data_IF_688557963234
#
_entry.id   IF_688557963234
#
_cell.length_a   1.000
_cell.length_b   1.000
_cell.length_c   1.000
_cell.angle_alpha   90.00
_cell.angle_beta   90.00
_cell.angle_gamma   90.00
#
_symmetry.space_group_name_H-M   'P 1'
#
loop_
_entity.id
_entity.type
_entity.pdbx_description
1 polymer ?
#
# COMPACT_ATOMS: atom_id res chain seq x y z
N UNK A 1 -11.73 9.50 5.37
CA UNK A 1 -10.97 8.09 6.12
C UNK A 1 -10.83 7.47 4.36
N UNK A 2 -9.79 6.90 3.79
CA UNK A 2 -9.26 5.92 2.56
C UNK A 2 -9.59 4.95 2.99
N UNK A 3 -9.37 4.09 4.51
CA UNK A 3 -9.66 3.16 4.40
C UNK A 3 -11.11 2.63 4.76
N UNK A 4 -12.18 3.33 5.51
CA UNK A 4 -13.18 3.25 5.25
C UNK A 4 -14.37 3.41 4.31
N UNK A 5 -13.96 4.44 3.23
CA UNK A 5 -14.12 4.93 2.13
C UNK A 5 -14.19 3.28 1.28
N UNK A 6 -13.03 2.64 1.19
CA UNK A 6 -13.06 1.41 0.69
C UNK A 6 -13.43 0.33 1.08
N UNK A 7 -14.70 0.25 2.48
CA UNK A 7 -15.57 -0.33 2.63
C UNK A 7 -14.76 -1.54 3.70
N UNK A 8 -13.42 -0.90 4.54
CA UNK A 8 -12.30 -1.91 5.07
C UNK A 8 -13.00 -1.68 6.37
N UNK A 9 -13.83 -2.03 7.13
CA UNK A 9 -14.26 -1.88 8.53
C UNK A 9 -13.38 -2.69 9.28
N UNK A 10 -12.89 -3.94 9.22
CA UNK A 10 -12.03 -4.68 10.01
C UNK A 10 -10.70 -5.60 9.49
N UNK A 11 -9.71 -5.27 9.82
CA UNK A 11 -8.59 -5.94 8.86
C UNK A 11 -8.69 -7.56 8.91
N UNK A 12 -7.68 -7.86 8.18
CA UNK A 12 -7.87 -9.33 7.28
C UNK A 12 -6.52 -9.94 8.66
N UNK A 13 -6.53 -11.18 8.61
CA UNK A 13 -5.54 -11.59 9.74
C UNK A 13 -4.07 -11.43 9.14
N UNK A 14 -3.70 -11.32 7.88
CA UNK A 14 -2.47 -11.03 7.62
C UNK A 14 -2.63 -9.09 7.67
N UNK A 15 -3.42 -8.34 7.55
CA UNK A 15 -2.98 -7.63 8.17
C UNK A 15 -2.85 -6.63 9.36
N UNK A 16 -3.60 -7.95 10.95
CA UNK A 16 -3.58 -7.91 11.92
C UNK A 16 -1.85 -8.16 12.27
N UNK A 17 -1.63 -9.23 11.31
CA UNK A 17 -0.19 -9.74 12.27
C UNK A 17 0.77 -9.00 11.70
N UNK A 18 0.86 -7.88 10.47
CA UNK A 18 1.70 -7.58 9.82
C UNK A 18 1.84 -5.97 9.61
N UNK A 19 0.79 -5.27 9.61
CA UNK A 19 0.99 -4.18 9.83
C UNK A 19 1.42 -3.46 11.15
N UNK A 20 0.74 -3.92 12.43
CA UNK A 20 1.73 -3.67 13.46
C UNK A 20 3.27 -3.61 13.30
N UNK A 21 3.83 -4.60 12.83
CA UNK A 21 5.36 -4.87 12.84
C UNK A 21 5.90 -4.05 12.01
N UNK A 22 5.13 -3.85 10.82
CA UNK A 22 5.93 -2.92 9.51
C UNK A 22 5.76 -1.02 10.21
N UNK A 23 4.84 -1.09 10.81
CA UNK A 23 5.00 0.37 11.40
C UNK A 23 6.43 0.53 12.36
N UNK A 24 6.62 -0.70 12.84
CA UNK A 24 8.10 -0.48 13.33
C UNK A 24 9.18 -0.10 12.98
N UNK A 25 9.17 -0.18 11.61
CA UNK A 25 10.33 -0.19 10.63
C UNK A 25 10.99 -1.63 10.08
N UNK A 26 10.59 -2.61 10.81
CA UNK A 26 11.22 -3.91 10.86
C UNK A 26 11.08 -4.54 9.44
N UNK A 27 11.82 -5.20 9.10
CA UNK A 27 11.54 -6.29 7.52
C UNK A 27 10.87 -7.72 8.00
N UNK A 28 9.92 -8.00 6.88
CA UNK A 28 8.48 -8.57 7.29
C UNK A 28 8.42 -9.75 5.82
N UNK A 29 8.17 -11.06 6.75
CA UNK A 29 7.79 -12.06 5.24
C UNK A 29 6.58 -12.41 5.91
N UNK A 30 5.92 -11.68 4.88
CA UNK A 30 4.54 -11.86 5.24
C UNK A 30 3.62 -13.44 3.69
N UNK A 31 3.03 -14.07 4.24
CA UNK A 31 2.29 -15.57 3.60
C UNK A 31 0.96 -15.56 4.05
N UNK A 32 0.10 -15.09 2.65
CA UNK A 32 -1.25 -15.15 2.82
C UNK A 32 -1.94 -15.85 1.19
N UNK A 33 -2.99 -16.71 1.64
CA UNK A 33 -3.60 -16.64 0.54
C UNK A 33 -4.19 -15.29 -0.89
N UNK A 34 -4.35 -16.19 -1.48
CA UNK A 34 -4.91 -14.67 -2.56
C UNK A 34 -6.20 -14.28 -1.93
N UNK A 35 -6.61 -13.00 -2.49
CA UNK A 35 -8.10 -12.31 -1.83
C UNK A 35 -7.97 -11.98 -0.27
N UNK A 36 -6.71 -12.04 0.59
CA UNK A 36 -6.51 -11.99 1.83
C UNK A 36 -6.13 -10.44 2.30
N UNK A 37 -6.66 -9.70 1.52
CA UNK A 37 -6.18 -8.12 1.98
C UNK A 37 -4.71 -8.48 1.82
N UNK A 38 -4.05 -8.86 1.13
CA UNK A 38 -1.96 -8.80 1.26
C UNK A 38 -1.89 -7.11 0.67
N UNK A 39 -2.70 -6.50 -0.41
CA UNK A 39 -2.16 -5.00 -0.70
C UNK A 39 -2.45 -4.82 0.46
N UNK A 40 -3.58 -4.24 0.88
CA UNK A 40 -3.47 -3.39 2.27
C UNK A 40 -2.78 -3.33 3.85
N UNK A 41 -1.93 -4.83 3.54
CA UNK A 41 -0.78 -5.33 4.67
C UNK A 41 0.20 -4.34 4.35
N UNK A 42 0.51 -4.50 3.09
CA UNK A 42 1.91 -3.60 2.46
C UNK A 42 1.52 -2.23 2.39
N UNK A 43 0.69 -2.16 2.11
CA UNK A 43 0.50 -0.78 1.93
C UNK A 43 0.02 0.49 2.88
N UNK A 44 -0.76 0.04 3.86
CA UNK A 44 -1.66 0.96 4.60
C UNK A 44 0.39 1.55 5.30
N UNK A 45 0.56 0.42 6.20
CA UNK A 45 1.89 0.64 6.54
C UNK A 45 3.05 1.76 5.75
N UNK A 46 3.32 1.00 4.43
CA UNK A 46 3.86 2.72 3.59
C UNK A 46 3.83 3.83 3.61
N UNK A 47 2.25 4.25 2.90
CA UNK A 47 1.70 5.51 3.16
C UNK A 47 1.30 6.28 4.27
N UNK A 48 1.26 5.36 5.93
CA UNK A 48 1.83 6.02 7.24
C UNK A 48 2.69 6.49 7.51
N UNK A 49 3.76 5.85 6.94
CA UNK A 49 5.19 6.80 7.12
C UNK A 49 6.02 7.90 5.89
N UNK A 50 4.82 7.68 5.25
CA UNK A 50 5.36 8.85 4.25
C UNK A 50 5.15 10.38 5.02
N UNK A 51 6.67 11.24 4.89
CA UNK A 51 6.09 12.74 4.96
C UNK A 51 5.41 13.25 3.70
N UNK A 52 4.61 14.04 3.83
CA UNK A 52 3.92 14.87 2.63
C UNK A 52 4.76 15.79 2.28
N UNK A 53 5.39 16.66 3.49
CA UNK A 53 6.36 17.56 3.06
C UNK A 53 7.45 17.69 2.25
N UNK A 54 8.38 16.46 2.17
CA UNK A 54 8.99 15.78 1.23
C UNK A 54 9.11 14.94 -0.07
N UNK A 55 9.42 16.22 -1.30
CA UNK A 55 9.15 16.01 -2.48
C UNK A 55 10.27 14.98 -3.13
N UNK A 56 10.40 14.26 -2.69
CA UNK A 56 11.40 12.78 -2.66
C UNK A 56 10.94 11.45 -2.40
N UNK A 57 11.27 10.52 -3.41
CA UNK A 57 11.01 9.11 -3.38
C UNK A 57 10.75 8.65 -2.16
N UNK A 58 9.63 7.96 -0.94
CA UNK A 58 9.79 7.49 0.32
C UNK A 58 9.71 6.34 -0.08
N UNK A 59 8.55 5.67 -0.93
CA UNK A 59 8.24 4.27 -0.63
C UNK A 59 8.08 3.64 -1.93
N UNK A 60 8.91 2.14 -2.28
CA UNK A 60 8.62 1.73 -3.50
C UNK A 60 7.80 0.31 -3.53
N UNK A 61 6.74 0.29 -4.01
CA UNK A 61 5.69 -1.15 -4.11
C UNK A 61 6.45 -1.56 -5.65
N UNK A 62 6.96 -2.88 -5.87
CA UNK A 62 6.95 -3.83 -6.95
C UNK A 62 5.99 -4.78 -6.90
N UNK A 63 5.65 -5.18 -8.46
CA UNK A 63 4.53 -6.23 -8.38
C UNK A 63 4.92 -6.62 -9.80
N UNK A 64 4.45 -8.19 -10.18
CA UNK A 64 5.16 -8.68 -11.16
C UNK A 64 4.44 -8.46 -12.53
N UNK A 65 3.10 -7.62 -12.56
CA UNK A 65 2.72 -7.13 -13.94
C UNK A 65 1.76 -6.22 -13.83
N UNK A 66 1.96 -5.66 -15.32
CA UNK A 66 1.22 -4.25 -15.60
C UNK A 66 0.09 -4.03 -14.99
N UNK A 67 -1.35 -4.97 -15.13
CA UNK A 67 -2.07 -5.02 -14.49
C UNK A 67 -2.39 -4.73 -12.92
N UNK A 68 -1.84 -5.32 -12.20
CA UNK A 68 -1.46 -5.48 -10.61
C UNK A 68 -0.60 -3.93 -10.35
N UNK A 69 0.22 -3.70 -10.89
CA UNK A 69 0.82 -2.03 -10.80
C UNK A 69 -0.07 -1.20 -11.02
N UNK A 70 -0.94 -1.12 -12.04
CA UNK A 70 -2.19 -0.33 -11.91
C UNK A 70 -3.37 -0.12 -10.98
N UNK A 71 -3.59 -1.20 -10.82
CA UNK A 71 -4.53 -1.67 -9.81
C UNK A 71 -3.90 -1.43 -8.11
N UNK A 72 -3.09 -1.67 -7.78
CA UNK A 72 -1.94 -1.46 -6.78
C UNK A 72 -1.98 -0.17 -6.31
N UNK A 73 -1.40 0.77 -7.48
CA UNK A 73 -1.19 2.02 -7.24
C UNK A 73 -2.65 3.05 -7.34
N UNK A 74 -4.30 2.41 -7.78
CA UNK A 74 -4.82 2.99 -7.43
C UNK A 74 -5.63 2.62 -6.30
N UNK A 75 -5.57 1.61 -5.23
CA UNK A 75 -5.85 1.49 -4.49
C UNK A 75 -4.71 1.94 -3.06
N UNK A 76 -3.57 2.59 -3.54
CA UNK A 76 -2.80 3.34 -2.83
C UNK A 76 -3.58 4.70 -2.44
N UNK A 77 -4.02 5.77 -4.14
CA UNK A 77 -4.33 6.95 -4.61
C UNK A 77 -5.55 6.68 -3.65
N UNK A 78 -6.49 5.51 -3.51
CA UNK A 78 -7.83 5.86 -2.54
C UNK A 78 -7.43 6.00 -0.90
N UNK A 79 -6.78 4.81 -0.64
CA UNK A 79 -5.99 4.88 1.15
C UNK A 79 -5.18 6.03 1.06
N UNK A 80 -4.67 6.76 0.48
CA UNK A 80 -4.50 7.96 1.06
C UNK A 80 -5.35 9.46 0.12
N UNK A 81 -6.15 9.05 -0.24
CA UNK A 81 -7.11 10.06 -0.13
C UNK A 81 -7.09 11.82 0.55
N UNK A 82 -7.48 11.36 1.69
CA UNK A 82 -7.45 12.37 2.64
C UNK A 82 -5.94 12.41 3.19
N UNK A 83 -5.20 12.54 2.56
CA UNK A 83 -3.01 12.70 2.62
C UNK A 83 -2.52 13.22 2.03
N UNK A 84 -1.87 14.18 1.70
CA UNK A 84 -1.49 14.64 1.16
C UNK A 84 -0.16 14.08 0.24
N UNK A 85 -0.69 12.54 -0.25
CA UNK A 85 0.49 12.28 -0.59
C UNK A 85 0.52 11.99 -2.47
N UNK A 86 1.45 12.22 -2.94
CA UNK A 86 1.54 12.08 -4.51
C UNK A 86 1.99 10.31 -4.90
N UNK A 87 1.08 9.63 -5.35
CA UNK A 87 1.42 8.30 -5.74
C UNK A 87 1.44 8.12 -7.15
N UNK A 88 2.64 7.86 -7.49
CA UNK A 88 2.77 7.43 -8.95
C UNK A 88 3.16 5.75 -9.56
N UNK A 89 2.52 5.34 -10.90
CA UNK A 89 3.27 4.25 -11.06
C UNK A 89 3.70 4.04 -12.86
N UNK A 90 4.81 3.15 -12.81
CA UNK A 90 5.10 3.10 -13.84
C UNK A 90 5.53 1.63 -14.37
N UNK A 91 5.99 1.41 -15.76
CA UNK A 91 5.60 0.06 -15.83
C UNK A 91 6.46 -0.03 -17.75
N UNK A 92 6.86 -1.85 -17.39
CA UNK A 92 7.51 -1.63 -19.04
C UNK A 92 6.57 -1.42 -20.45
N UNK A 93 6.87 -0.98 -21.44
CA UNK A 93 6.10 -0.69 -22.37
C UNK A 93 5.46 0.54 -22.39
N UNK A 94 5.66 1.62 -21.69
CA UNK A 94 5.17 3.24 -21.57
C UNK A 94 6.50 4.48 -21.66
N UNK A 95 5.87 4.91 -22.54
CA UNK A 95 7.30 6.01 -23.01
C UNK A 95 7.06 7.09 -21.67
#
# INVERSE_FOLDING_TARGET
MGIFEKGWEKPSPIQEASIPVALTGRDILARAKNGTGKTGAYSIPILEQIDPTNDVIQGMIIVPTRELALQTSQICIELSKHRNIKVMVTTGGTN
#
